data_IF_817522686160
#
_entry.id   IF_817522686160
#
_cell.length_a   1.000
_cell.length_b   1.000
_cell.length_c   1.000
_cell.angle_alpha   90.00
_cell.angle_beta   90.00
_cell.angle_gamma   90.00
#
_symmetry.space_group_name_H-M   'P 1'
#
loop_
_entity.id
_entity.type
_entity.pdbx_description
1 polymer ?
#
# COMPACT_ATOMS: atom_id res chain seq x y z
N UNK A 1 16.85 1.24 29.21
CA UNK A 1 16.27 1.93 28.77
C UNK A 1 16.72 2.42 27.17
N UNK A 2 18.09 3.26 27.01
CA UNK A 2 19.00 3.35 25.86
C UNK A 2 19.48 2.19 25.37
N UNK A 3 19.58 1.11 25.93
CA UNK A 3 20.46 -0.35 25.08
C UNK A 3 19.00 -0.67 24.18
N UNK A 4 17.47 -0.88 24.86
CA UNK A 4 16.68 -1.26 23.86
C UNK A 4 16.07 -0.15 22.79
N UNK A 5 15.87 1.62 22.69
CA UNK A 5 16.14 2.23 22.07
C UNK A 5 17.23 2.33 21.03
N UNK A 6 17.97 2.01 21.29
CA UNK A 6 19.40 1.61 19.97
C UNK A 6 19.40 0.34 18.99
N UNK A 7 18.51 -1.12 19.71
CA UNK A 7 18.26 -1.39 19.16
C UNK A 7 16.75 -1.96 18.15
N UNK A 8 15.68 -0.74 18.82
CA UNK A 8 15.09 -0.52 17.91
C UNK A 8 15.14 0.03 16.77
N UNK A 9 15.73 1.37 16.51
CA UNK A 9 16.78 1.78 15.86
C UNK A 9 17.23 0.49 14.47
N UNK A 10 17.89 -0.05 15.13
CA UNK A 10 18.70 -0.45 14.28
C UNK A 10 17.65 -1.82 13.50
N UNK A 11 17.12 -2.67 14.37
CA UNK A 11 15.59 -2.77 13.46
C UNK A 11 14.61 -2.26 12.77
N UNK A 12 14.53 -1.18 12.66
CA UNK A 12 13.73 0.07 11.80
C UNK A 12 14.39 -0.09 10.59
N UNK A 13 16.34 0.63 11.26
CA UNK A 13 17.13 0.38 9.92
C UNK A 13 17.09 -0.73 8.82
N UNK A 14 17.34 -1.92 9.48
CA UNK A 14 17.26 -2.92 8.90
C UNK A 14 15.43 -3.59 8.36
N UNK A 15 13.96 -3.16 8.51
CA UNK A 15 13.33 -2.84 8.25
C UNK A 15 13.36 -2.08 6.70
N UNK A 16 13.36 -0.60 7.36
CA UNK A 16 13.70 -0.13 5.98
C UNK A 16 14.91 0.01 4.62
N UNK A 17 15.54 -1.31 5.11
CA UNK A 17 16.86 -1.11 3.90
C UNK A 17 15.75 -2.82 3.12
N UNK A 18 14.99 -3.53 4.48
CA UNK A 18 14.27 -4.24 3.64
C UNK A 18 13.27 -4.15 2.33
N UNK A 19 12.94 -2.69 2.49
CA UNK A 19 12.32 -2.38 1.72
C UNK A 19 12.58 -1.42 0.30
N UNK A 20 13.89 -1.07 0.70
CA UNK A 20 14.33 -0.70 -0.43
C UNK A 20 14.90 -1.86 -1.64
N UNK A 21 14.98 -2.97 -1.23
CA UNK A 21 15.84 -4.21 -1.71
C UNK A 21 14.69 -4.84 -2.00
N UNK A 22 13.72 -4.59 -2.24
CA UNK A 22 12.07 -5.02 -2.37
C UNK A 22 11.56 -4.70 -3.80
N UNK A 23 12.00 -3.18 -3.39
CA UNK A 23 11.90 -2.21 -4.17
C UNK A 23 12.23 -2.80 -5.82
N UNK A 24 13.79 -2.72 -5.12
CA UNK A 24 15.09 -3.18 -6.28
C UNK A 24 14.23 -4.39 -7.20
N UNK A 25 14.43 -5.52 -6.64
CA UNK A 25 14.01 -6.35 -6.57
C UNK A 25 12.78 -6.41 -7.89
N UNK A 26 11.37 -5.73 -7.00
CA UNK A 26 10.21 -5.46 -7.79
C UNK A 26 10.63 -4.77 -9.50
N UNK A 27 11.94 -3.64 -9.51
CA UNK A 27 11.82 -3.01 -10.50
C UNK A 27 12.74 -3.92 -11.67
N UNK A 28 13.71 -4.94 -11.25
CA UNK A 28 14.36 -5.63 -11.74
C UNK A 28 13.86 -6.86 -12.49
N UNK A 29 12.47 -7.38 -11.74
CA UNK A 29 11.78 -8.71 -12.58
C UNK A 29 11.16 -8.43 -13.72
N UNK A 30 11.70 -9.48 -14.47
CA UNK A 30 11.89 -9.63 -15.52
C UNK A 30 9.90 -9.78 -15.46
N UNK A 31 9.52 -9.11 -16.82
CA UNK A 31 7.78 -9.67 -17.42
C UNK A 31 7.91 -9.60 -18.75
N UNK A 32 7.11 -10.70 -19.25
CA UNK A 32 7.36 -10.62 -20.94
C UNK A 32 6.80 -9.54 -21.07
N UNK A 33 7.41 -9.07 -22.27
CA UNK A 33 6.61 -7.75 -23.11
C UNK A 33 5.69 -8.14 -24.25
N UNK A 34 4.89 -8.86 -23.95
CA UNK A 34 3.72 -9.15 -24.66
C UNK A 34 2.12 -8.02 -24.08
N UNK A 35 1.43 -7.61 -24.73
CA UNK A 35 0.21 -6.81 -24.64
C UNK A 35 -0.52 -7.20 -23.02
N UNK A 36 -0.68 -8.49 -23.15
CA UNK A 36 -1.49 -9.14 -21.65
C UNK A 36 -0.67 -8.65 -20.80
N UNK A 37 0.49 -8.89 -20.71
CA UNK A 37 0.94 -8.76 -19.59
C UNK A 37 1.48 -6.91 -19.19
N UNK A 38 0.91 -6.41 -19.57
CA UNK A 38 1.26 -4.76 -20.09
C UNK A 38 0.20 -4.30 -18.46
N UNK A 39 -0.58 -4.96 -17.72
CA UNK A 39 -1.23 -4.41 -16.34
C UNK A 39 -0.64 -5.34 -15.55
N UNK A 40 0.30 -6.04 -15.53
CA UNK A 40 0.70 -7.01 -14.84
C UNK A 40 2.44 -5.94 -14.39
N UNK A 41 3.04 -5.38 -16.11
CA UNK A 41 4.01 -4.67 -15.87
C UNK A 41 3.67 -2.97 -14.87
N UNK A 42 2.37 -2.41 -14.76
CA UNK A 42 1.86 -1.23 -14.37
C UNK A 42 1.84 -1.90 -13.03
N UNK A 43 1.43 -2.78 -12.33
CA UNK A 43 0.94 -3.08 -11.32
C UNK A 43 3.00 -3.52 -10.39
N UNK A 44 3.42 -3.66 -11.15
CA UNK A 44 4.82 -4.36 -10.51
C UNK A 44 5.26 -2.84 -10.42
N UNK A 45 5.49 -1.77 -11.30
CA UNK A 45 5.92 -0.59 -10.80
C UNK A 45 5.38 0.38 -9.51
N UNK A 46 3.70 0.31 -9.90
CA UNK A 46 3.32 0.61 -8.45
C UNK A 46 3.97 0.00 -7.47
N UNK A 47 3.56 -1.53 -7.33
CA UNK A 47 4.03 -2.03 -5.95
C UNK A 47 5.63 -1.84 -5.36
N UNK A 48 6.26 -1.20 -6.32
CA UNK A 48 8.02 -1.35 -6.41
C UNK A 48 7.99 0.24 -5.68
N UNK A 49 7.12 1.30 -6.18
CA UNK A 49 6.91 2.74 -5.66
C UNK A 49 6.05 2.48 -4.29
N UNK A 50 5.64 1.82 -4.03
CA UNK A 50 4.98 1.66 -2.56
C UNK A 50 5.84 0.98 -1.50
N UNK A 51 6.95 0.31 -1.81
CA UNK A 51 8.04 0.26 -1.46
C UNK A 51 9.31 1.06 -1.38
N UNK A 52 8.79 2.29 -1.48
CA UNK A 52 10.04 3.12 -2.15
C UNK A 52 9.79 4.47 -1.20
N UNK A 53 8.26 4.34 -1.64
CA UNK A 53 8.08 5.53 -0.54
C UNK A 53 7.90 4.98 1.23
N UNK A 54 7.78 3.87 1.59
CA UNK A 54 7.57 3.26 2.43
C UNK A 54 9.32 3.33 3.25
N UNK A 55 10.59 2.67 2.58
CA UNK A 55 11.72 3.15 2.34
C UNK A 55 11.82 4.50 3.17
N UNK A 56 11.75 5.51 1.96
CA UNK A 56 11.93 6.71 2.50
C UNK A 56 11.26 7.42 4.03
N UNK A 57 9.99 7.34 3.99
CA UNK A 57 9.25 7.08 5.24
C UNK A 57 9.90 6.56 6.51
N UNK A 58 10.33 5.29 6.91
CA UNK A 58 11.20 4.83 7.66
C UNK A 58 12.71 5.94 7.84
N UNK A 59 13.06 5.90 6.78
CA UNK A 59 14.41 6.64 6.65
C UNK A 59 14.25 8.02 7.23
N UNK A 60 13.33 8.97 6.89
CA UNK A 60 12.82 10.22 7.65
C UNK A 60 12.57 10.04 9.13
N UNK A 61 11.92 8.85 9.34
CA UNK A 61 11.41 8.99 10.40
C UNK A 61 12.92 8.77 11.23
N UNK A 62 13.91 7.62 11.39
CA UNK A 62 15.26 7.27 11.79
C UNK A 62 15.91 8.85 11.83
N UNK A 63 15.81 9.59 10.73
CA UNK A 63 17.10 10.82 11.04
C UNK A 63 16.61 11.82 12.05
N UNK A 64 14.60 11.89 11.88
CA UNK A 64 13.93 12.69 12.81
C UNK A 64 14.35 12.09 14.37
N UNK A 65 13.84 10.90 14.88
CA UNK A 65 14.14 10.26 15.79
C UNK A 65 15.71 10.21 16.42
N UNK A 66 16.39 10.83 15.69
CA UNK A 66 17.85 11.19 16.15
C UNK A 66 18.08 12.51 16.86
N UNK A 67 17.33 13.30 16.33
CA UNK A 67 16.93 14.56 16.66
C UNK A 67 16.24 14.82 18.09
N UNK A 68 17.12 15.80 19.41
CA UNK A 68 16.70 15.54 20.60
C UNK A 68 15.52 16.09 21.05
N UNK A 69 14.77 16.75 20.24
CA UNK A 69 13.43 17.55 20.31
C UNK A 69 12.27 17.12 19.84
N UNK A 70 11.58 16.16 20.86
CA UNK A 70 10.35 14.98 20.63
C UNK A 70 8.88 15.69 20.72
N UNK A 71 9.05 17.10 21.03
CA UNK A 71 7.84 17.39 21.30
C UNK A 71 7.14 18.34 19.97
N UNK A 72 7.77 19.04 19.32
CA UNK A 72 8.16 19.63 18.34
C UNK A 72 7.52 18.98 16.72
N UNK A 73 8.46 17.39 17.55
CA UNK A 73 9.02 16.50 16.54
C UNK A 73 7.28 15.57 16.06
N UNK A 74 6.87 14.96 17.33
CA UNK A 74 5.56 14.30 16.70
C UNK A 74 4.74 14.86 15.93
N UNK A 75 4.41 16.00 15.94
CA UNK A 75 3.73 16.87 15.06
C UNK A 75 4.09 16.74 13.49
N UNK A 76 5.31 17.20 13.35
CA UNK A 76 6.09 16.71 11.84
C UNK A 76 5.87 15.50 11.32
N UNK A 77 6.34 14.18 12.72
CA UNK A 77 6.30 13.15 12.44
C UNK A 77 4.77 12.83 11.61
N UNK A 78 3.84 12.50 12.56
CA UNK A 78 2.54 12.76 12.38
C UNK A 78 2.01 13.03 10.73
N UNK A 79 2.23 14.28 10.41
CA UNK A 79 1.80 14.98 8.99
C UNK A 79 2.37 13.86 8.39
N UNK A 80 4.19 14.09 8.50
CA UNK A 80 5.00 13.01 7.33
C UNK A 80 4.08 11.66 6.94
N UNK A 81 3.62 10.64 8.34
CA UNK A 81 3.30 9.30 8.14
C UNK A 81 1.73 10.16 7.70
N UNK A 82 0.79 10.47 7.71
CA UNK A 82 -0.32 10.70 6.76
C UNK A 82 0.02 10.67 5.32
N UNK A 83 1.12 11.64 5.26
CA UNK A 83 0.97 12.08 3.63
C UNK A 83 1.88 10.99 3.03
N UNK A 84 2.90 9.94 3.68
CA UNK A 84 3.58 8.88 2.87
C UNK A 84 2.98 7.94 2.96
N UNK A 85 2.10 7.42 4.01
CA UNK A 85 0.93 6.30 3.93
C UNK A 85 -0.24 6.49 3.36
N UNK A 86 -0.72 7.45 2.54
CA UNK A 86 -1.36 7.82 1.80
C UNK A 86 -1.05 7.46 0.74
N UNK A 87 0.07 7.87 0.10
CA UNK A 87 0.86 7.82 -1.03
C UNK A 87 1.38 5.99 -1.13
N UNK A 88 1.44 5.40 -0.57
CA UNK A 88 2.01 3.78 0.07
C UNK A 88 0.34 3.53 -0.48
N UNK A 89 -0.80 3.74 0.39
CA UNK A 89 -1.92 3.14 0.01
C UNK A 89 -2.87 3.18 -1.11
N UNK A 90 -2.48 4.27 -1.82
CA UNK A 90 -2.62 4.59 -3.48
C UNK A 90 -2.20 3.58 -4.36
N UNK A 91 -0.29 3.56 -3.88
CA UNK A 91 0.36 2.79 -5.02
C UNK A 91 0.33 1.22 -4.93
N UNK A 92 -0.10 0.70 -3.75
CA UNK A 92 -0.56 -0.49 -3.40
C UNK A 92 -2.31 -0.95 -3.91
N UNK A 93 -3.37 -0.24 -3.78
CA UNK A 93 -4.58 0.25 -4.16
C UNK A 93 -4.65 -0.32 -5.42
N UNK A 94 -3.67 1.06 -6.49
CA UNK A 94 -2.93 0.44 -8.31
C UNK A 94 -2.63 -0.29 -8.18
N UNK A 95 -1.37 -1.31 -7.65
CA UNK A 95 -0.88 -2.50 -8.17
C UNK A 95 -1.87 -3.81 -7.97
N UNK A 96 -3.06 -3.62 -7.26
CA UNK A 96 -3.68 -4.68 -7.02
C UNK A 96 -4.90 -4.67 -7.78
N UNK A 97 -5.57 -3.40 -8.17
CA UNK A 97 -6.34 -3.28 -8.83
C UNK A 97 -6.34 -3.65 -10.32
N UNK A 98 -4.94 -2.94 -11.00
CA UNK A 98 -4.14 -3.02 -12.12
C UNK A 98 -4.45 -4.74 -12.81
N UNK A 99 -4.11 -5.60 -11.57
CA UNK A 99 -3.52 -7.29 -11.42
C UNK A 99 -5.20 -7.47 -12.42
N UNK A 100 -6.68 -6.69 -11.59
CA UNK A 100 -7.72 -7.15 -11.69
C UNK A 100 -8.71 -6.80 -12.45
N UNK A 101 -8.22 -5.82 -12.92
CA UNK A 101 -8.82 -5.06 -14.06
C UNK A 101 -7.86 -3.74 -14.60
N UNK A 102 -7.57 -4.14 -16.09
CA UNK A 102 -6.12 -3.60 -16.69
C UNK A 102 -6.61 -2.11 -17.00
N UNK A 103 -8.22 -1.64 -17.30
CA UNK A 103 -8.53 -0.39 -17.21
C UNK A 103 -8.77 0.41 -15.98
N UNK A 104 -8.60 -0.25 -14.76
CA UNK A 104 -8.68 0.58 -14.09
C UNK A 104 -8.31 1.96 -13.81
N UNK A 105 -6.92 2.05 -14.30
CA UNK A 105 -5.95 2.74 -14.00
C UNK A 105 -6.21 3.70 -14.94
N UNK A 106 -6.85 4.78 -15.02
CA UNK A 106 -7.06 6.08 -15.92
C UNK A 106 -6.88 7.64 -15.28
N UNK A 107 -6.45 8.59 -16.44
CA UNK A 107 -6.38 9.84 -15.98
C UNK A 107 -6.82 10.62 -15.15
N UNK A 108 -8.04 10.03 -15.38
CA UNK A 108 -8.91 10.98 -14.50
C UNK A 108 -8.99 10.60 -13.16
N UNK A 109 -8.64 9.23 -13.08
CA UNK A 109 -8.84 8.77 -11.20
C UNK A 109 -7.43 8.92 -10.77
N UNK A 110 -6.73 8.65 -11.59
CA UNK A 110 -5.20 9.44 -10.82
C UNK A 110 -5.49 10.78 -10.45
N UNK A 111 -6.03 11.78 -11.35
CA UNK A 111 -6.12 13.05 -11.05
C UNK A 111 -6.77 13.41 -9.80
N UNK A 112 -7.36 12.49 -9.73
CA UNK A 112 -8.63 12.60 -8.72
C UNK A 112 -7.81 12.06 -6.83
N UNK A 113 -7.02 11.12 -7.38
CA UNK A 113 -6.81 10.59 -6.17
C UNK A 113 -5.68 11.13 -5.42
N UNK A 114 -4.78 11.82 -6.84
CA UNK A 114 -4.01 12.89 -5.94
C UNK A 114 -4.20 14.17 -5.78
N UNK A 115 -5.50 14.18 -6.58
CA UNK A 115 -5.86 15.66 -5.67
C UNK A 115 -6.19 15.99 -4.44
N UNK A 116 -7.21 14.46 -4.17
CA UNK A 116 -7.73 14.01 -2.60
C UNK A 116 -6.26 13.62 -1.58
N UNK A 117 -4.85 13.58 -2.28
CA UNK A 117 -4.03 13.38 -1.49
C UNK A 117 -3.74 14.65 -1.28
N UNK A 118 -3.21 15.64 -1.94
CA UNK A 118 -2.73 16.60 -1.75
C UNK A 118 -3.52 17.16 -0.66
N UNK A 119 -4.84 17.97 -1.10
CA UNK A 119 -5.78 18.21 -0.25
C UNK A 119 -5.79 17.38 1.41
N UNK A 120 -5.47 16.52 1.55
CA UNK A 120 -5.34 15.65 2.76
C UNK A 120 -3.89 16.36 3.34
N UNK A 121 -2.95 16.44 2.71
CA UNK A 121 -1.74 16.90 2.93
C UNK A 121 -1.77 18.33 3.38
N UNK A 122 -1.93 19.37 2.31
CA UNK A 122 -2.49 20.56 3.06
C UNK A 122 -3.13 20.42 4.47
N UNK A 123 -3.95 20.26 4.75
CA UNK A 123 -5.19 20.03 5.95
C UNK A 123 -3.83 19.49 6.67
N UNK A 124 -3.48 19.05 6.72
CA UNK A 124 -2.54 17.88 7.57
C UNK A 124 -1.31 18.77 8.19
N UNK A 125 0.06 19.72 6.81
CA UNK A 125 0.84 20.48 7.43
C UNK A 125 0.61 21.87 7.82
N UNK A 126 -0.75 22.25 7.26
CA UNK A 126 -1.09 23.86 7.30
C UNK A 126 -1.27 23.64 9.03
N UNK A 127 -1.71 22.07 10.09
CA UNK A 127 -2.18 22.24 11.27
C UNK A 127 -0.76 22.79 11.94
N UNK A 128 0.62 22.75 11.84
CA UNK A 128 1.86 23.25 11.99
C UNK A 128 1.90 24.58 11.56
N UNK A 129 0.94 25.32 11.45
CA UNK A 129 1.54 26.90 11.09
C UNK A 129 0.94 27.41 12.43
N UNK A 130 1.67 28.39 13.04
CA UNK A 130 1.51 28.42 14.73
C UNK A 130 0.02 29.54 14.12
N UNK A 131 -0.27 30.23 13.44
CA UNK A 131 -1.79 30.91 13.61
C UNK A 131 -3.38 30.04 13.90
N UNK A 132 -2.61 28.72 13.41
CA UNK A 132 -3.76 28.06 13.54
C UNK A 132 -3.64 26.79 14.95
N UNK A 133 -2.35 26.55 15.42
CA UNK A 133 -1.90 26.30 16.47
C UNK A 133 -3.07 25.79 17.36
N UNK A 134 -4.08 26.64 17.71
CA UNK A 134 -5.39 26.31 19.04
C UNK A 134 -6.22 25.23 17.71
N UNK A 135 -5.81 24.98 16.99
CA UNK A 135 -7.36 23.85 16.12
C UNK A 135 -6.43 22.91 15.33
N UNK A 136 -4.88 23.03 15.41
CA UNK A 136 -4.40 21.59 14.93
C UNK A 136 -4.50 19.89 15.19
N UNK A 137 -5.24 19.95 16.49
CA UNK A 137 -5.38 18.83 16.71
C UNK A 137 -7.06 18.50 16.11
N UNK A 138 -8.01 19.49 15.43
CA UNK A 138 -9.21 19.07 14.80
C UNK A 138 -8.78 18.88 13.47
N UNK A 139 -7.94 19.55 12.85
CA UNK A 139 -6.65 19.81 11.27
C UNK A 139 -6.12 18.20 11.18
N UNK A 140 -5.78 17.76 12.22
CA UNK A 140 -5.18 16.28 12.28
C UNK A 140 -6.38 15.14 12.09
N UNK A 141 -7.13 15.41 13.19
CA UNK A 141 -8.59 14.37 12.46
C UNK A 141 -9.01 14.78 11.82
N UNK A 142 -9.12 15.88 11.02
CA UNK A 142 -9.94 16.16 10.01
C UNK A 142 -9.21 15.13 8.34
N UNK A 143 -7.86 15.20 8.62
CA UNK A 143 -7.00 14.52 7.45
C UNK A 143 -6.57 13.55 7.62
N UNK A 144 -6.83 12.41 9.24
CA UNK A 144 -6.79 11.19 9.20
C UNK A 144 -8.28 10.72 8.77
N UNK A 145 -9.43 11.36 9.14
CA UNK A 145 -10.87 10.89 8.52
C UNK A 145 -10.72 10.63 7.08
N UNK A 146 -10.53 11.86 6.45
CA UNK A 146 -9.83 12.07 4.81
C UNK A 146 -9.56 10.47 4.38
N UNK A 147 -8.15 10.36 5.24
CA UNK A 147 -7.26 8.94 4.41
C UNK A 147 -7.96 7.90 4.83
N UNK A 148 -8.83 8.05 6.15
CA UNK A 148 -9.56 6.66 6.30
C UNK A 148 -10.57 6.57 5.61
N UNK A 149 -11.73 7.04 5.33
CA UNK A 149 -12.88 7.76 4.03
C UNK A 149 -11.88 6.84 2.78
N UNK A 150 -10.84 7.17 2.22
CA UNK A 150 -10.29 6.86 0.95
C UNK A 150 -10.04 5.73 1.19
N UNK A 151 -8.98 5.13 1.97
CA UNK A 151 -8.54 3.62 2.57
C UNK A 151 -10.02 2.66 2.15
N UNK A 152 -10.97 3.27 3.12
CA UNK A 152 -12.04 2.80 2.96
C UNK A 152 -13.06 2.31 1.52
N UNK A 153 -12.94 3.44 1.06
CA UNK A 153 -13.01 3.68 -0.77
C UNK A 153 -12.61 2.60 -1.39
N UNK A 154 -10.97 2.55 -1.18
CA UNK A 154 -10.67 1.05 -2.01
C UNK A 154 -10.71 0.30 -1.66
N UNK A 155 -10.84 -0.38 -0.37
CA UNK A 155 -11.01 -1.66 -0.09
C UNK A 155 -12.58 -1.86 -1.37
N UNK A 156 -13.75 -1.29 -0.71
CA UNK A 156 -14.75 -1.70 -1.35
C UNK A 156 -14.90 -1.33 -2.84
N UNK A 157 -13.96 -0.59 -3.27
CA UNK A 157 -13.63 -0.93 -4.93
C UNK A 157 -12.83 -1.74 -5.40
N UNK A 158 -12.19 -2.18 -4.37
CA UNK A 158 -10.94 -3.69 -4.62
C UNK A 158 -12.09 -4.81 -4.74
N UNK A 159 -13.37 -4.94 -3.80
CA UNK A 159 -14.08 -5.97 -2.92
C UNK A 159 -15.01 -6.55 -4.48
N UNK A 160 -15.17 -5.36 -5.16
CA UNK A 160 -16.03 -5.30 -6.10
C UNK A 160 -15.61 -5.74 -7.64
N UNK A 161 -14.14 -5.33 -8.02
CA UNK A 161 -13.51 -5.77 -9.08
C UNK A 161 -13.08 -6.97 -8.65
N UNK A 162 -12.79 -7.32 -7.63
CA UNK A 162 -12.34 -8.89 -7.11
C UNK A 162 -13.55 -10.23 -7.41
N UNK A 163 -15.09 -9.53 -7.04
CA UNK A 163 -15.96 -10.51 -7.36
C UNK A 163 -16.14 -10.65 -8.65
N UNK A 164 -16.38 -9.43 -9.79
CA UNK A 164 -16.52 -9.45 -10.94
C UNK A 164 -15.22 -10.41 -11.80
N UNK A 165 -14.25 -10.05 -11.37
CA UNK A 165 -13.76 -11.22 -11.86
C UNK A 165 -13.28 -12.37 -11.56
N UNK A 166 -13.73 -12.25 -10.54
CA UNK A 166 -14.01 -13.91 -9.57
C UNK A 166 -15.20 -14.57 -11.15
N UNK A 167 -16.00 -14.41 -10.80
CA UNK A 167 -17.52 -14.42 -11.64
C UNK A 167 -16.75 -14.42 -13.19
N UNK A 168 -16.70 -13.79 -14.37
CA UNK A 168 -15.63 -13.63 -15.18
C UNK A 168 -14.68 -15.22 -15.19
N UNK A 169 -13.82 -15.65 -14.53
CA UNK A 169 -12.80 -16.59 -14.41
C UNK A 169 -13.97 -18.22 -14.28
N UNK A 170 -15.01 -18.33 -12.91
CA UNK A 170 -16.38 -19.41 -12.51
C UNK A 170 -16.43 -19.34 -14.32
N UNK A 171 -17.03 -18.46 -14.49
CA UNK A 171 -17.57 -18.12 -16.28
C UNK A 171 -16.47 -19.43 -17.07
N UNK A 172 -15.23 -19.28 -17.56
CA UNK A 172 -14.31 -19.68 -18.22
C UNK A 172 -13.99 -21.14 -17.79
N UNK A 173 -13.27 -20.90 -16.64
CA UNK A 173 -12.41 -22.16 -16.11
C UNK A 173 -14.07 -22.87 -15.51
N UNK A 174 -14.25 -24.42 -15.70
CA UNK A 174 -14.39 -25.42 -15.00
C UNK A 174 -13.83 -25.74 -13.63
N UNK A 175 -12.62 -25.43 -13.51
CA UNK A 175 -11.64 -26.09 -12.64
C UNK A 175 -11.43 -25.06 -11.52
N UNK A 176 -11.67 -25.14 -10.01
CA UNK A 176 -11.15 -24.55 -8.80
C UNK A 176 -10.16 -24.03 -9.05
N UNK A 177 -9.09 -24.64 -9.42
CA UNK A 177 -7.64 -24.34 -8.73
C UNK A 177 -7.15 -23.11 -9.65
N UNK A 178 -7.94 -22.35 -10.67
CA UNK A 178 -7.40 -21.33 -11.42
C UNK A 178 -8.02 -20.10 -10.28
N UNK A 179 -8.90 -20.38 -10.02
CA UNK A 179 -9.51 -19.12 -8.62
C UNK A 179 -8.18 -19.21 -7.61
N UNK A 180 -7.78 -20.59 -7.05
CA UNK A 180 -6.93 -20.15 -6.39
C UNK A 180 -5.48 -19.23 -6.36
N UNK A 181 -5.35 -18.65 -7.55
CA UNK A 181 -4.05 -17.76 -8.15
C UNK A 181 -4.49 -16.69 -7.64
N UNK A 182 -5.97 -16.21 -7.63
CA UNK A 182 -6.21 -15.00 -7.25
C UNK A 182 -6.42 -14.58 -5.94
N UNK A 183 -6.46 -15.73 -4.86
CA UNK A 183 -7.01 -15.58 -3.80
C UNK A 183 -5.76 -14.88 -3.12
N UNK A 184 -4.40 -14.90 -3.13
CA UNK A 184 -3.40 -14.11 -2.64
C UNK A 184 -3.92 -12.72 -2.64
N UNK A 185 -4.19 -11.73 -3.53
CA UNK A 185 -4.39 -10.53 -3.65
C UNK A 185 -5.87 -10.01 -2.78
N UNK A 186 -6.53 -10.93 -2.40
CA UNK A 186 -7.48 -10.62 -1.08
C UNK A 186 -7.19 -10.96 0.31
N UNK A 187 -6.02 -12.06 0.18
CA UNK A 187 -5.41 -12.41 1.50
C UNK A 187 -4.33 -10.97 1.61
N UNK A 188 -3.41 -10.61 0.92
CA UNK A 188 -2.35 -9.10 0.95
C UNK A 188 -3.54 -7.84 1.41
N UNK A 189 -4.52 -8.03 1.15
CA UNK A 189 -5.02 -6.58 1.57
C UNK A 189 -5.94 -6.87 2.60
N UNK A 190 -6.15 -7.58 3.02
CA UNK A 190 -6.32 -8.05 4.21
C UNK A 190 -5.63 -8.07 5.40
N UNK A 191 -4.24 -8.61 4.98
CA UNK A 191 -3.11 -8.28 5.75
C UNK A 191 -2.63 -6.47 6.00
N UNK A 192 -2.81 -6.01 4.78
CA UNK A 192 -2.31 -4.31 4.35
C UNK A 192 -2.97 -3.57 5.46
N UNK A 193 -4.76 -4.37 5.75
CA UNK A 193 -5.95 -3.24 6.54
C UNK A 193 -5.07 -3.64 8.53
N UNK A 194 -5.14 -4.87 8.50
CA UNK A 194 -4.55 -5.46 10.09
C UNK A 194 -3.16 -4.47 10.34
N UNK A 195 -2.36 -4.14 9.27
CA UNK A 195 -1.16 -3.65 9.34
C UNK A 195 -1.28 -1.76 9.71
N UNK A 196 -2.72 -1.34 9.07
CA UNK A 196 -2.94 0.18 9.56
C UNK A 196 -3.62 -0.20 10.86
N UNK A 197 -4.36 -1.13 11.08
CA UNK A 197 -5.12 -1.29 12.45
C UNK A 197 -4.13 -1.35 13.75
N UNK A 198 -2.69 -2.20 13.61
CA UNK A 198 -1.23 -2.58 14.36
C UNK A 198 -0.98 -1.17 14.48
N UNK A 199 -0.41 -0.66 13.27
CA UNK A 199 -0.02 1.07 12.89
C UNK A 199 -0.33 2.01 14.38
N UNK A 200 -1.96 1.63 14.39
CA UNK A 200 -2.56 2.66 14.87
C UNK A 200 -2.34 2.03 16.53
N UNK A 201 -2.22 0.83 16.88
CA UNK A 201 -2.21 0.40 18.37
C UNK A 201 -0.75 0.60 18.45
N UNK A 202 0.41 0.89 17.88
CA UNK A 202 1.49 0.74 18.45
C UNK A 202 1.40 2.39 19.50
N UNK A 203 0.79 3.06 19.49
CA UNK A 203 0.54 4.40 20.02
C UNK A 203 0.05 4.03 21.30
N UNK A 204 -0.34 3.03 21.62
CA UNK A 204 -1.05 2.86 23.28
C UNK A 204 -0.13 1.73 23.50
N UNK A 205 0.67 0.71 22.80
CA UNK A 205 0.89 -0.46 23.29
C UNK A 205 2.70 -0.29 23.48
N UNK A 206 3.12 -0.43 24.43
CA UNK A 206 4.22 -0.53 24.80
C UNK A 206 5.82 -0.67 23.72
N UNK A 207 6.68 -1.11 23.99
CA UNK A 207 8.23 -1.25 22.65
C UNK A 207 8.44 -2.19 22.58
N UNK A 208 7.82 -3.27 23.09
CA UNK A 208 7.40 -5.21 22.89
C UNK A 208 6.52 -4.88 21.89
N UNK A 209 5.43 -4.17 21.64
CA UNK A 209 4.08 -4.46 20.29
C UNK A 209 5.24 -3.55 19.56
N UNK A 210 5.56 -2.46 19.32
CA UNK A 210 6.69 -2.41 18.30
C UNK A 210 7.64 -2.99 17.63
N UNK A 211 8.10 -3.92 18.44
CA UNK A 211 9.10 -4.50 18.29
C UNK A 211 8.20 -5.51 16.86
N UNK A 212 6.98 -6.74 17.88
CA UNK A 212 6.10 -7.59 17.20
C UNK A 212 5.72 -6.81 15.66
N UNK A 213 5.25 -5.71 15.90
CA UNK A 213 5.04 -5.01 14.53
C UNK A 213 5.80 -4.81 13.53
N UNK A 214 6.93 -4.62 13.64
CA UNK A 214 8.18 -4.75 13.07
C UNK A 214 8.28 -5.79 12.14
N UNK A 215 7.88 -6.82 13.25
CA UNK A 215 8.31 -8.50 12.68
C UNK A 215 7.11 -8.64 11.40
N UNK A 216 6.05 -7.90 12.12
CA UNK A 216 4.50 -8.51 11.21
C UNK A 216 4.68 -7.68 9.95
N UNK A 217 5.19 -6.63 9.59
CA UNK A 217 5.48 -5.55 8.32
C UNK A 217 6.08 -6.55 7.33
N UNK A 218 7.12 -6.70 8.50
CA UNK A 218 8.70 -7.77 7.07
C UNK A 218 7.57 -8.60 6.68
N UNK A 219 7.18 -9.72 7.60
CA UNK A 219 6.50 -10.92 7.14
C UNK A 219 5.25 -10.68 6.17
N UNK A 220 4.75 -9.55 6.51
CA UNK A 220 3.02 -9.37 5.11
C UNK A 220 3.88 -8.92 3.55
N UNK A 221 4.73 -8.20 3.97
CA UNK A 221 5.44 -7.68 2.80
C UNK A 221 6.26 -8.63 2.25
N UNK A 222 6.67 -9.21 2.50
CA UNK A 222 7.45 -10.65 2.02
C UNK A 222 6.13 -11.29 1.33
N UNK A 223 5.23 -11.97 2.27
CA UNK A 223 4.07 -12.93 1.50
C UNK A 223 3.52 -12.16 0.06
N UNK A 224 3.52 -10.55 0.07
CA UNK A 224 2.85 -9.80 -0.93
C UNK A 224 3.83 -9.98 -1.90
N UNK A 225 5.14 -10.11 -1.93
CA UNK A 225 5.85 -9.84 -2.54
C UNK A 225 6.30 -11.38 -3.63
N UNK A 226 6.50 -12.41 -2.68
CA UNK A 226 6.03 -13.45 -3.15
C UNK A 226 5.07 -14.18 -4.18
N UNK A 227 4.02 -13.63 -3.29
CA UNK A 227 2.81 -14.21 -4.13
C UNK A 227 2.54 -13.55 -5.07
N UNK A 228 3.23 -12.05 -5.31
CA UNK A 228 3.25 -11.25 -6.72
C UNK A 228 4.36 -11.76 -7.54
N UNK A 229 5.45 -12.67 -7.36
CA UNK A 229 6.40 -12.68 -8.11
C UNK A 229 5.89 -14.32 -8.64
N UNK A 230 5.13 -15.16 -7.63
CA UNK A 230 4.86 -16.30 -7.95
C UNK A 230 3.04 -16.88 -9.15
N UNK A 231 2.79 -15.25 -8.83
CA UNK A 231 1.01 -15.09 -9.88
C UNK A 231 1.82 -14.60 -11.53
N UNK A 232 2.82 -14.78 -11.20
CA UNK A 232 3.47 -13.92 -12.93
C UNK A 232 3.24 -15.10 -13.72
N UNK A 233 3.75 -16.14 -13.73
CA UNK A 233 3.65 -17.53 -14.78
C UNK A 233 1.65 -17.92 -15.32
N UNK A 234 1.32 -17.46 -14.04
CA UNK A 234 -0.76 -17.62 -14.45
C UNK A 234 -1.37 -16.27 -14.61
N UNK A 235 -0.43 -15.19 -14.99
CA UNK A 235 -1.46 -14.14 -15.01
C UNK A 235 -1.70 -13.66 -16.38
N UNK A 236 -0.91 -14.34 -17.83
CA UNK A 236 -1.25 -13.87 -18.88
C UNK A 236 -2.48 -14.87 -19.26
N UNK A 237 -2.56 -16.12 -18.67
CA UNK A 237 -3.67 -16.91 -19.22
C UNK A 237 -5.15 -16.66 -18.41
N UNK A 238 -4.70 -16.22 -17.34
CA UNK A 238 -5.81 -15.21 -16.07
C UNK A 238 -6.39 -13.97 -16.57
N UNK A 239 -5.55 -13.30 -17.58
CA UNK A 239 -5.62 -11.70 -18.03
C UNK A 239 -6.79 -12.35 -19.32
N UNK A 240 -6.05 -13.33 -20.30
CA UNK A 240 -6.49 -13.68 -21.93
C UNK A 240 -7.99 -14.82 -21.17
N UNK A 241 -8.40 -15.47 -20.19
CA UNK A 241 -9.59 -15.45 -20.67
C UNK A 241 -10.76 -14.72 -20.32
N UNK A 242 -10.54 -13.89 -19.62
CA UNK A 242 -11.01 -12.52 -19.17
C UNK A 242 -11.46 -11.51 -20.09
N UNK A 243 -10.35 -11.05 -20.89
CA UNK A 243 -10.85 -10.41 -22.47
C UNK A 243 -11.72 -11.46 -23.02
N UNK A 244 -11.31 -12.52 -23.44
CA UNK A 244 -12.13 -13.22 -24.23
C UNK A 244 -13.66 -13.50 -23.54
N UNK A 245 -14.37 -13.19 -22.30
CA UNK A 245 -15.65 -12.87 -22.06
C UNK A 245 -16.34 -11.73 -22.14
N UNK A 246 -15.21 -10.81 -21.76
CA UNK A 246 -15.37 -9.27 -22.39
C UNK A 246 -15.99 -9.16 -23.89
N UNK A 247 -15.52 -9.61 -24.25
CA UNK A 247 -15.82 -9.65 -26.09
C UNK A 247 -17.41 -11.02 -26.28
N UNK A 248 -17.45 -11.28 -25.68
CA UNK A 248 -18.85 -12.32 -25.57
C UNK A 248 -19.71 -11.47 -25.20
N UNK A 249 -19.74 -11.04 -24.29
CA UNK A 249 -20.53 -10.07 -23.26
C UNK A 249 -21.48 -8.91 -24.25
N UNK A 250 -20.34 -8.51 -25.25
CA UNK A 250 -20.51 -7.21 -25.79
C UNK A 250 -21.50 -7.61 -27.47
N UNK A 251 -21.72 -9.07 -27.81
CA UNK A 251 -22.43 -9.17 -28.72
C UNK A 251 -23.61 -10.04 -28.35
#
# INVERSE_FOLDING_TARGET
>A
MELLENYFAELIQCVGTSYLVIGIILVFLSVPDTVDYAPYRKAKYFLASAFFVMFINLYLWLEIFSSQDWAALNSIIACMDISLFFLTCICFAYSFASLLDSQYINKKRMLKDFGYWILTISISWISLWEPLAPYAYYLYIISTLLFCSIVVRYMFHFQFIYRKKREQLENYFSDDNMQRFMYWTKKSLFFLCLLGVFAYLTLFFGIYFNYAYQVYIVSVNLYIVISFINYRPYYGTLNLASTMNDEIENY
#
